data_IF_460883288044
#
_entry.id   IF_460883288044
#
_cell.length_a   1.000
_cell.length_b   1.000
_cell.length_c   1.000
_cell.angle_alpha   90.00
_cell.angle_beta   90.00
_cell.angle_gamma   90.00
#
_symmetry.space_group_name_H-M   'P 1'
#
loop_
_entity.id
_entity.type
_entity.pdbx_description
1 polymer ?
#
# COMPACT_ATOMS: atom_id res chain seq x y z
N UNK A 1 -12.74 12.15 20.14
CA UNK A 1 -13.23 11.31 19.93
C UNK A 1 -12.71 10.12 19.43
N UNK A 2 -12.00 9.06 19.95
CA UNK A 2 -11.18 8.18 19.30
C UNK A 2 -11.91 7.30 18.47
N UNK A 3 -11.46 7.73 17.02
CA UNK A 3 -12.00 6.70 15.75
C UNK A 3 -11.31 5.24 15.82
N UNK A 4 -11.83 3.97 16.39
CA UNK A 4 -11.70 2.67 16.38
C UNK A 4 -11.85 2.36 14.73
N UNK A 5 -10.89 1.91 14.21
CA UNK A 5 -11.09 1.88 12.79
C UNK A 5 -10.11 1.37 12.33
N UNK A 6 -9.53 0.79 12.95
CA UNK A 6 -8.00 -0.26 12.82
C UNK A 6 -7.96 -1.23 14.02
N UNK A 7 -7.89 -2.77 13.74
CA UNK A 7 -7.98 -3.41 15.23
C UNK A 7 -6.52 -4.06 15.18
N UNK A 8 -5.29 -3.72 14.16
CA UNK A 8 -4.56 -4.71 14.39
C UNK A 8 -3.82 -3.87 14.75
N UNK A 9 -2.06 -4.08 15.76
CA UNK A 9 -1.56 -3.12 16.13
C UNK A 9 -0.19 -3.04 15.35
N UNK A 10 0.10 -1.41 15.36
CA UNK A 10 1.76 -1.18 14.33
C UNK A 10 2.90 -2.60 14.61
N UNK A 11 2.87 -2.85 13.56
CA UNK A 11 4.27 -3.94 13.67
C UNK A 11 5.25 -3.60 14.44
N UNK A 12 5.77 -4.30 15.88
CA UNK A 12 6.74 -4.38 16.27
C UNK A 12 7.75 -3.82 15.68
N UNK A 13 8.53 -4.28 14.79
CA UNK A 13 9.83 -4.08 13.54
C UNK A 13 9.47 -3.06 12.95
N UNK A 14 10.38 -2.00 12.82
CA UNK A 14 10.33 -0.94 11.74
C UNK A 14 11.24 -1.46 10.57
N UNK A 15 11.48 -2.78 10.25
CA UNK A 15 11.94 -3.44 9.13
C UNK A 15 10.92 -3.33 7.99
N UNK A 16 12.40 -2.95 6.77
CA UNK A 16 11.61 -2.41 5.36
C UNK A 16 10.84 -3.95 5.14
N UNK A 17 9.19 -3.62 4.57
CA UNK A 17 8.61 -4.17 4.05
C UNK A 17 8.62 -4.19 2.64
N UNK A 18 9.16 -5.74 2.13
CA UNK A 18 8.63 -5.37 0.80
C UNK A 18 7.38 -5.77 0.33
N UNK A 19 7.08 -4.92 -1.10
CA UNK A 19 5.49 -5.09 -1.87
C UNK A 19 5.06 -6.63 -2.20
N UNK A 20 6.10 -7.51 -2.46
CA UNK A 20 5.70 -8.56 -2.86
C UNK A 20 5.61 -9.62 -1.49
N UNK A 21 5.90 -9.20 -0.34
CA UNK A 21 5.17 -9.63 0.77
C UNK A 21 3.89 -8.95 1.49
N UNK A 22 3.43 -8.08 0.69
CA UNK A 22 2.16 -8.01 0.94
C UNK A 22 1.06 -9.30 -0.10
N UNK A 23 1.58 -9.83 -0.81
CA UNK A 23 0.76 -10.47 -1.58
C UNK A 23 0.79 -11.90 -1.39
N UNK A 24 -0.07 -12.19 -0.50
CA UNK A 24 -0.09 -13.25 0.63
C UNK A 24 -1.81 -13.04 0.96
N UNK A 25 -2.29 -14.64 0.87
CA UNK A 25 -3.41 -14.76 1.16
C UNK A 25 -3.95 -14.98 2.81
N UNK A 26 -2.90 -14.68 3.45
CA UNK A 26 -2.84 -14.95 5.02
C UNK A 26 -3.29 -12.96 5.46
N UNK A 27 -4.00 -12.88 6.23
CA UNK A 27 -4.41 -12.04 6.90
C UNK A 27 -3.03 -11.32 8.09
N UNK A 28 -2.75 -10.42 7.49
CA UNK A 28 -1.59 -9.18 8.37
C UNK A 28 -2.33 -9.49 9.98
N UNK A 29 -1.22 -10.09 10.96
CA UNK A 29 -1.49 -9.64 11.99
C UNK A 29 -0.92 -8.43 12.83
N UNK A 30 -0.19 -7.62 12.18
CA UNK A 30 -0.27 -6.10 12.04
C UNK A 30 -0.28 -5.60 11.34
N UNK A 31 -0.15 -4.17 11.67
CA UNK A 31 -0.62 -3.12 10.20
C UNK A 31 0.60 -2.63 10.46
N UNK A 32 1.62 -2.06 9.21
CA UNK A 32 2.72 -1.49 8.98
C UNK A 32 2.45 -0.47 8.86
N UNK A 33 1.62 0.78 9.40
CA UNK A 33 1.64 1.93 9.11
C UNK A 33 2.94 2.17 9.44
N UNK A 34 3.48 3.70 9.50
CA UNK A 34 4.82 4.17 9.68
C UNK A 34 6.37 2.92 9.20
N UNK A 35 5.90 2.07 8.89
CA UNK A 35 7.60 1.19 8.32
C UNK A 35 7.45 2.11 6.82
N UNK A 36 8.77 1.46 6.17
CA UNK A 36 9.18 1.76 4.58
C UNK A 36 9.01 0.91 3.94
N UNK A 37 7.73 0.80 2.88
CA UNK A 37 7.84 -0.19 1.83
C UNK A 37 8.81 -0.15 0.98
N UNK A 38 8.99 -1.34 0.27
CA UNK A 38 10.44 -1.72 -0.74
C UNK A 38 9.39 -1.93 -1.57
N UNK A 39 10.08 -1.56 -2.95
CA UNK A 39 9.48 -1.98 -3.83
C UNK A 39 10.70 -2.48 -4.97
N UNK A 40 10.39 -3.54 -6.01
CA UNK A 40 10.99 -4.30 -6.26
C UNK A 40 12.64 -3.34 -7.67
N UNK A 41 12.33 -2.43 -7.40
CA UNK A 41 13.35 -1.12 -7.91
C UNK A 41 13.91 -0.27 -6.86
N UNK A 42 14.04 -1.30 -5.41
CA UNK A 42 14.93 -1.19 -4.47
C UNK A 42 14.36 0.18 -4.24
N UNK A 43 13.44 0.66 -4.35
CA UNK A 43 12.31 2.01 -4.01
C UNK A 43 12.16 2.13 -2.41
N UNK A 44 12.09 3.27 -2.30
CA UNK A 44 11.75 2.95 -0.50
C UNK A 44 10.40 4.61 -0.39
N UNK A 45 8.96 3.75 -0.36
CA UNK A 45 8.59 4.35 0.50
C UNK A 45 7.87 4.47 1.97
N UNK A 46 7.85 5.72 2.26
CA UNK A 46 7.26 5.64 3.70
C UNK A 46 5.82 5.84 3.67
N UNK A 47 5.95 5.05 4.58
CA UNK A 47 4.09 4.81 4.56
C UNK A 47 3.82 5.74 5.95
N UNK A 48 2.53 6.52 5.80
CA UNK A 48 2.27 7.17 7.17
C UNK A 48 1.79 6.65 8.42
N UNK A 49 2.20 7.27 9.62
CA UNK A 49 1.96 6.93 10.42
C UNK A 49 0.81 6.48 11.04
N UNK A 50 -0.21 7.16 10.38
CA UNK A 50 -1.91 7.44 10.35
C UNK A 50 -2.41 6.19 9.56
N UNK A 51 -3.12 5.24 10.26
CA UNK A 51 -4.21 4.34 9.86
C UNK A 51 -5.40 4.41 9.34
N UNK A 52 -5.41 4.26 7.99
CA UNK A 52 -6.55 4.53 7.16
C UNK A 52 -5.93 5.30 6.43
N UNK A 53 -5.01 5.67 5.88
CA UNK A 53 -4.27 6.50 5.12
C UNK A 53 -4.09 5.59 3.59
N UNK A 54 -4.06 6.82 2.62
CA UNK A 54 -4.10 6.43 1.19
C UNK A 54 -3.42 7.21 0.58
N UNK A 55 -1.89 7.32 -0.16
CA UNK A 55 -1.17 8.15 -0.29
C UNK A 55 -0.69 7.60 -1.79
N UNK A 56 -0.33 8.90 -2.36
CA UNK A 56 0.66 8.52 -3.90
C UNK A 56 1.76 9.08 -3.56
N UNK A 57 2.95 8.11 -3.23
CA UNK A 57 4.18 8.63 -3.70
C UNK A 57 5.30 8.10 -4.81
N UNK A 58 5.35 9.94 -5.11
CA UNK A 58 6.29 9.73 -6.78
C UNK A 58 7.18 9.67 -6.35
N UNK A 59 8.11 8.80 -6.87
CA UNK A 59 9.26 8.01 -7.28
C UNK A 59 10.70 9.20 -7.61
N UNK A 60 11.38 9.35 -6.81
CA UNK A 60 12.51 10.23 -6.95
C UNK A 60 13.01 10.17 -8.37
N UNK A 61 12.29 11.79 -8.73
CA UNK A 61 13.02 12.08 -10.19
C UNK A 61 13.87 11.64 -11.01
N UNK A 62 13.16 10.84 -12.35
CA UNK A 62 13.40 10.12 -13.00
C UNK A 62 12.62 8.92 -13.51
N UNK A 63 12.08 8.33 -12.54
CA UNK A 63 11.16 7.40 -13.50
C UNK A 63 10.34 7.52 -13.74
N UNK A 64 9.70 6.67 -15.13
CA UNK A 64 8.18 7.23 -15.60
C UNK A 64 7.46 6.16 -15.03
N UNK A 65 7.30 5.78 -13.54
CA UNK A 65 6.56 4.95 -12.75
C UNK A 65 6.07 6.02 -11.43
N UNK A 66 4.93 6.14 -11.26
CA UNK A 66 4.40 6.31 -9.71
C UNK A 66 3.77 5.04 -9.01
N UNK A 67 3.89 5.53 -7.28
CA UNK A 67 3.55 4.27 -6.94
C UNK A 67 2.57 5.05 -5.57
N UNK A 68 1.09 3.86 -5.90
CA UNK A 68 -0.07 4.41 -5.00
C UNK A 68 -0.16 3.74 -4.02
N UNK A 69 -0.24 3.84 -2.70
CA UNK A 69 -0.57 2.60 -1.84
C UNK A 69 -1.73 2.75 -1.00
N UNK A 70 -2.64 2.22 -0.48
CA UNK A 70 -4.10 2.64 0.20
C UNK A 70 -4.16 1.54 1.40
N UNK A 71 -3.85 1.98 2.60
CA UNK A 71 -4.52 1.47 3.42
C UNK A 71 -6.08 0.46 3.41
N UNK A 72 -5.98 -0.70 4.09
CA UNK A 72 -7.77 -1.58 3.65
C UNK A 72 -7.99 -2.02 5.16
N UNK A 73 -7.59 -0.74 6.40
CA UNK A 73 -7.60 -1.24 7.50
C UNK A 73 -7.59 -2.94 8.08
N UNK A 74 -8.25 -4.02 8.30
CA UNK A 74 -8.10 -4.98 9.12
C UNK A 74 -7.71 -5.84 7.75
N UNK A 75 -7.60 -5.20 6.34
CA UNK A 75 -7.15 -6.70 4.81
C UNK A 75 -5.64 -6.09 5.20
N UNK A 76 -5.38 -5.14 5.54
CA UNK A 76 -3.51 -4.86 5.34
C UNK A 76 -3.55 -3.62 4.61
N UNK A 77 -2.28 -3.59 3.92
CA UNK A 77 -2.21 -2.48 2.88
C UNK A 77 -2.20 -3.07 1.28
N UNK A 78 -2.47 -2.40 0.55
CA UNK A 78 -2.58 -2.65 -0.88
C UNK A 78 -1.47 -1.23 -1.52
N UNK A 79 -0.85 -1.91 -2.07
CA UNK A 79 0.23 -0.60 -3.04
C UNK A 79 0.22 -1.26 -4.37
N UNK A 80 0.37 -0.52 -5.32
CA UNK A 80 0.10 -0.07 -7.04
C UNK A 80 1.89 0.08 -7.40
N UNK A 81 1.85 -0.19 -8.65
CA UNK A 81 3.21 0.57 -9.32
C UNK A 81 2.06 1.00 -10.58
N UNK A 82 1.93 1.69 -11.11
CA UNK A 82 1.86 2.65 -12.59
C UNK A 82 3.03 3.06 -13.63
N UNK A 83 2.72 2.44 -14.98
CA UNK A 83 3.88 3.80 -15.56
C UNK A 83 3.09 4.95 -15.58
N UNK A 84 3.98 5.73 -15.79
CA UNK A 84 3.56 7.53 -15.96
C UNK A 84 2.61 7.57 -16.74
N UNK A 85 2.55 6.93 -17.99
CA UNK A 85 1.20 7.06 -18.81
C UNK A 85 -0.21 6.15 -18.12
N UNK A 86 -0.09 5.71 -17.33
CA UNK A 86 -0.99 4.48 -17.06
C UNK A 86 -1.59 3.41 -17.32
N UNK A 87 -0.80 3.01 -18.24
CA UNK A 87 -1.22 1.84 -19.34
C UNK A 87 -0.54 0.61 -18.78
N UNK A 88 -0.04 0.61 -17.88
CA UNK A 88 0.41 -0.46 -17.00
C UNK A 88 0.52 -0.75 -15.56
N UNK A 89 -0.63 -1.53 -14.91
CA UNK A 89 -0.66 -1.36 -13.44
C UNK A 89 -0.72 -2.81 -12.80
N UNK A 90 0.01 -2.70 -12.14
CA UNK A 90 1.11 -3.41 -11.11
C UNK A 90 0.35 -3.44 -9.85
N UNK A 91 -0.08 -4.18 -9.20
CA UNK A 91 -0.47 -4.59 -7.75
C UNK A 91 0.09 -5.44 -6.98
N UNK A 92 0.13 -4.66 -5.52
CA UNK A 92 0.71 -5.80 -4.82
C UNK A 92 -0.44 -5.90 -3.42
N UNK A 93 -0.44 -7.07 -2.75
CA UNK A 93 -1.82 -7.09 -1.87
C UNK A 93 -2.10 -8.24 -1.52
N UNK A 94 -3.34 -8.25 -0.68
CA UNK A 94 -4.01 -9.44 -0.17
C UNK A 94 -5.31 -9.34 -1.51
N UNK A 95 -5.53 -10.72 -1.95
CA UNK A 95 -6.81 -10.40 -3.35
C UNK A 95 -8.05 -9.30 -2.16
N UNK A 96 -7.94 -10.01 -1.13
CA UNK A 96 -9.54 -9.27 -0.54
C UNK A 96 -9.54 -7.79 -0.42
N UNK A 97 -8.26 -7.50 0.20
CA UNK A 97 -7.89 -5.82 -0.10
C UNK A 97 -8.06 -5.39 -1.05
N UNK A 98 -7.33 -5.90 -2.22
CA UNK A 98 -7.28 -5.55 -3.49
C UNK A 98 -8.93 -5.23 -3.86
N UNK A 99 -9.44 -6.25 -3.82
CA UNK A 99 -11.08 -6.42 -4.28
C UNK A 99 -11.74 -4.99 -3.88
N UNK A 100 -11.26 -4.89 -2.41
CA UNK A 100 -12.11 -3.52 -1.65
C UNK A 100 -12.04 -2.60 -2.21
N UNK A 101 -10.42 -2.39 -2.26
CA UNK A 101 -9.54 -0.85 -2.94
C UNK A 101 -10.62 -0.45 -4.92
N UNK A 102 -10.58 -1.73 -5.17
CA UNK A 102 -11.30 -1.08 -6.26
C UNK A 102 -12.70 -1.21 -6.30
N UNK A 103 -13.48 -1.76 -5.32
CA UNK A 103 -14.74 -1.59 -5.16
C UNK A 103 -14.41 -0.49 -4.48
N UNK A 104 -14.50 0.77 -3.34
CA UNK A 104 -14.49 1.59 -3.21
C UNK A 104 -13.76 3.00 -3.57
N UNK A 105 -12.83 2.88 -4.90
CA UNK A 105 -12.02 3.91 -5.79
C UNK A 105 -11.64 3.63 -7.04
N UNK A 106 -12.23 2.00 -7.86
CA UNK A 106 -12.38 1.74 -9.53
C UNK A 106 -11.36 1.05 -9.62
N UNK A 107 -11.06 0.23 -10.44
CA UNK A 107 -9.57 -0.22 -10.90
C UNK A 107 -8.66 0.45 -11.62
N UNK A 108 -8.85 1.94 -11.17
CA UNK A 108 -7.92 2.71 -11.97
C UNK A 108 -7.46 3.71 -10.53
N UNK A 109 -7.40 3.28 -9.65
CA UNK A 109 -7.60 3.66 -8.07
C UNK A 109 -5.87 4.25 -8.43
N UNK A 110 -4.94 3.60 -9.06
CA UNK A 110 -3.54 3.62 -8.62
C UNK A 110 -3.20 4.78 -9.75
N UNK A 111 -4.24 5.35 -10.76
CA UNK A 111 -3.96 6.50 -11.69
C UNK A 111 -4.45 7.51 -11.25
N UNK A 112 -5.32 8.05 -10.10
CA UNK A 112 -6.36 9.21 -9.44
C UNK A 112 -5.75 9.90 -9.10
#
# INVERSE_FOLDING_TARGET
MAAGEATLSGCPTEAPIMVEALNTEHMPTCDPIGQTLVIPDNEQIQLPEQRGGGGWSRTASGSDFRYAHQSVGNWGLVAARVDGDCSSIQEWGNPEAIRRVHDAFGNEWACQ
#
